data_IF_842323776232
#
_entry.id   IF_842323776232
#
_cell.length_a   1.000
_cell.length_b   1.000
_cell.length_c   1.000
_cell.angle_alpha   90.00
_cell.angle_beta   90.00
_cell.angle_gamma   90.00
#
_symmetry.space_group_name_H-M   'P 1'
#
loop_
_entity.id
_entity.type
_entity.pdbx_description
1 polymer ?
#
# COMPACT_ATOMS: atom_id res chain seq x y z
N UNK A 1 8.19 -10.08 14.01
CA UNK A 1 8.05 -9.29 11.72
C UNK A 1 9.65 -8.88 12.20
N UNK A 2 10.55 -9.47 10.80
CA UNK A 2 11.82 -8.70 11.55
C UNK A 2 12.10 -7.36 10.47
N UNK A 3 12.49 -6.25 10.92
CA UNK A 3 12.45 -5.22 10.41
C UNK A 3 13.93 -4.68 10.25
N UNK A 4 14.44 -3.85 8.86
CA UNK A 4 14.92 -2.89 8.59
C UNK A 4 14.88 -1.45 9.05
N UNK A 5 15.90 -0.47 10.10
CA UNK A 5 16.02 0.31 10.26
C UNK A 5 16.62 1.45 9.49
N UNK A 6 16.76 2.17 9.13
CA UNK A 6 18.24 3.13 8.40
C UNK A 6 17.48 4.62 8.69
N UNK A 7 19.03 5.08 9.68
CA UNK A 7 18.72 6.16 10.03
C UNK A 7 19.59 7.51 8.78
N UNK A 8 19.01 8.17 8.52
CA UNK A 8 19.35 9.00 7.43
C UNK A 8 20.23 10.73 8.32
N UNK A 9 20.08 10.12 9.58
CA UNK A 9 21.00 11.48 10.36
C UNK A 9 22.72 11.56 10.35
N UNK A 10 23.37 12.67 9.51
CA UNK A 10 24.83 12.77 9.01
C UNK A 10 24.99 13.18 10.98
N UNK A 11 23.96 13.12 11.82
CA UNK A 11 24.42 13.50 13.33
C UNK A 11 24.65 12.23 13.78
N UNK A 12 25.78 11.79 14.73
CA UNK A 12 25.74 10.25 16.09
C UNK A 12 24.60 10.55 17.00
N UNK A 13 23.95 9.48 17.10
CA UNK A 13 22.73 9.97 18.12
C UNK A 13 21.84 11.22 18.29
N UNK A 14 21.28 11.07 17.28
CA UNK A 14 20.48 12.39 17.12
C UNK A 14 18.85 11.57 17.26
N UNK A 15 17.71 12.36 17.33
CA UNK A 15 16.73 12.11 17.10
C UNK A 15 16.32 10.61 16.02
N UNK A 16 16.63 10.81 14.71
CA UNK A 16 16.33 9.97 13.73
C UNK A 16 17.49 7.93 14.01
N UNK A 17 18.51 8.11 14.98
CA UNK A 17 19.30 7.41 15.59
C UNK A 17 18.50 6.75 17.29
N UNK A 18 17.98 7.60 17.72
CA UNK A 18 17.25 7.50 18.81
C UNK A 18 15.42 6.36 18.83
N UNK A 19 14.93 6.95 17.07
CA UNK A 19 14.36 6.41 16.73
C UNK A 19 13.98 5.26 16.08
N UNK A 20 15.30 4.66 15.74
CA UNK A 20 15.75 3.40 15.24
C UNK A 20 16.19 2.58 16.13
N UNK A 21 16.90 2.96 17.50
CA UNK A 21 17.12 2.47 18.71
C UNK A 21 15.81 1.86 19.54
N UNK A 22 14.71 2.75 19.62
CA UNK A 22 13.26 2.57 20.33
C UNK A 22 12.73 1.09 19.38
N UNK A 23 12.65 1.35 17.67
CA UNK A 23 12.06 0.60 17.46
C UNK A 23 12.39 -0.63 16.81
N UNK A 24 13.87 -0.89 17.28
CA UNK A 24 14.41 -1.84 17.18
C UNK A 24 14.04 -3.01 18.29
N UNK A 25 13.92 -4.34 17.83
CA UNK A 25 14.01 -5.60 18.74
C UNK A 25 15.11 -6.30 18.20
N UNK A 26 15.51 -7.66 19.30
CA UNK A 26 16.74 -8.45 19.13
C UNK A 26 16.70 -8.63 17.56
N UNK A 27 15.56 -9.36 16.86
CA UNK A 27 15.62 -9.61 15.43
C UNK A 27 16.00 -8.91 14.45
N UNK A 28 15.89 -7.46 14.59
CA UNK A 28 15.63 -6.06 13.54
C UNK A 28 17.72 -5.69 13.84
N UNK A 29 16.96 -4.98 12.20
CA UNK A 29 18.87 -4.45 11.60
C UNK A 29 18.67 -2.92 11.56
N UNK A 30 19.56 -2.39 12.78
CA UNK A 30 19.69 -1.15 12.53
C UNK A 30 20.65 -0.36 11.64
N UNK A 31 20.49 0.41 10.57
CA UNK A 31 21.60 0.73 9.41
C UNK A 31 21.61 2.02 9.56
N UNK A 32 22.82 3.15 10.28
CA UNK A 32 23.06 3.95 10.28
C UNK A 32 23.91 4.52 9.01
N UNK A 33 22.86 4.83 7.95
CA UNK A 33 23.32 5.44 6.48
C UNK A 33 25.18 6.30 6.47
N UNK A 34 25.52 7.01 7.55
CA UNK A 34 26.35 8.04 7.47
C UNK A 34 27.60 7.23 7.88
N UNK A 35 27.55 5.48 7.94
CA UNK A 35 28.69 4.56 7.99
C UNK A 35 28.81 3.55 6.57
N UNK A 36 28.33 4.08 5.92
CA UNK A 36 28.05 3.24 4.67
C UNK A 36 29.17 3.72 3.57
N UNK A 37 29.92 3.13 2.69
CA UNK A 37 30.33 3.65 1.83
C UNK A 37 29.60 3.35 0.58
N UNK A 38 29.25 4.53 0.20
CA UNK A 38 28.17 4.79 -0.81
C UNK A 38 28.75 5.95 -1.33
N UNK A 39 28.71 5.93 -3.03
CA UNK A 39 28.83 7.22 -3.73
C UNK A 39 27.79 7.97 -3.93
N UNK A 40 27.89 9.28 -4.25
CA UNK A 40 26.85 9.68 -5.21
C UNK A 40 27.00 9.89 -6.18
N UNK A 41 25.23 9.91 -6.68
CA UNK A 41 25.30 9.80 -8.71
C UNK A 41 26.31 11.06 -9.00
N UNK A 42 27.15 10.54 -9.70
CA UNK A 42 28.01 11.68 -10.63
C UNK A 42 28.51 11.48 -11.82
N UNK A 43 29.47 12.07 -12.11
CA UNK A 43 30.14 11.95 -13.53
C UNK A 43 30.14 10.77 -14.18
N UNK A 44 29.68 10.23 -15.10
CA UNK A 44 29.58 9.03 -15.82
C UNK A 44 28.85 8.30 -17.03
N UNK A 45 28.76 9.08 -17.84
CA UNK A 45 28.22 8.85 -19.31
C UNK A 45 27.16 8.30 -19.32
N UNK A 46 26.45 8.32 -18.16
CA UNK A 46 24.97 7.52 -18.03
C UNK A 46 25.13 6.02 -18.31
N UNK A 47 26.38 5.59 -18.07
CA UNK A 47 26.61 4.40 -18.12
C UNK A 47 25.36 3.05 -17.41
N UNK A 48 24.57 3.31 -16.38
CA UNK A 48 23.85 2.49 -15.35
C UNK A 48 22.51 2.93 -16.55
N UNK A 49 22.21 3.42 -17.93
CA UNK A 49 21.48 3.24 -18.76
C UNK A 49 21.46 2.09 -19.65
N UNK A 50 22.84 1.77 -20.12
CA UNK A 50 22.90 0.30 -20.64
C UNK A 50 24.11 -0.73 -20.14
N UNK A 51 24.39 -0.25 -18.76
CA UNK A 51 24.89 -1.30 -18.12
C UNK A 51 24.87 -0.84 -16.52
N UNK A 52 25.51 -1.94 -15.95
CA UNK A 52 25.30 -1.14 -14.20
C UNK A 52 26.33 0.13 -14.11
N UNK A 53 25.93 0.49 -12.89
CA UNK A 53 26.46 2.03 -12.30
C UNK A 53 27.65 1.41 -12.59
N UNK A 54 28.76 2.57 -12.82
CA UNK A 54 30.41 2.14 -12.30
C UNK A 54 30.95 2.20 -10.65
N UNK A 55 29.76 2.49 -10.35
CA UNK A 55 30.17 2.76 -8.37
C UNK A 55 29.09 1.46 -7.80
N UNK A 56 28.94 0.49 -8.61
CA UNK A 56 28.13 -0.97 -8.07
C UNK A 56 28.26 -2.10 -7.22
N UNK A 57 29.78 -1.64 -7.32
CA UNK A 57 30.30 -2.20 -6.22
C UNK A 57 30.60 -1.76 -4.65
N UNK A 58 29.89 -0.49 -4.67
CA UNK A 58 29.49 -0.25 -2.72
C UNK A 58 28.69 -0.53 -2.34
N UNK A 59 28.49 0.54 -0.84
CA UNK A 59 27.43 -0.72 0.04
C UNK A 59 26.00 -0.64 -0.51
N UNK A 60 25.73 0.01 -1.96
CA UNK A 60 24.21 0.54 -1.90
C UNK A 60 23.11 -0.74 -2.38
N UNK A 61 24.27 -1.11 -3.06
CA UNK A 61 23.47 -2.85 -3.80
C UNK A 61 23.27 -3.68 -2.57
N UNK A 62 24.19 -4.35 -2.23
CA UNK A 62 23.98 -4.65 -1.15
C UNK A 62 23.23 -4.79 -0.05
N UNK A 63 22.73 -3.30 0.50
CA UNK A 63 21.76 -2.74 0.73
C UNK A 63 20.31 -2.90 0.31
N UNK A 64 20.06 -2.46 -0.83
CA UNK A 64 18.84 -2.92 -1.70
C UNK A 64 18.28 -4.02 -1.70
N UNK A 65 19.51 -5.25 -2.04
CA UNK A 65 19.43 -6.39 -2.10
C UNK A 65 18.80 -7.17 -0.01
N UNK A 66 19.59 -6.27 0.58
CA UNK A 66 18.79 -7.13 1.80
C UNK A 66 17.53 -6.62 2.46
N UNK A 67 17.26 -5.26 1.85
CA UNK A 67 15.96 -4.77 2.03
C UNK A 67 14.98 -6.19 1.47
N UNK A 68 15.48 -7.16 0.84
CA UNK A 68 14.43 -7.94 0.46
C UNK A 68 13.84 -8.91 1.16
N UNK A 69 14.64 -9.12 2.54
CA UNK A 69 15.27 -9.83 3.62
C UNK A 69 14.29 -9.50 4.40
N UNK A 70 13.46 -8.60 4.76
CA UNK A 70 12.76 -7.35 5.51
C UNK A 70 11.52 -7.64 5.57
N UNK A 71 10.63 -8.12 6.60
CA UNK A 71 9.19 -7.61 6.33
C UNK A 71 8.58 -6.46 6.35
N UNK A 72 9.37 -5.58 7.47
CA UNK A 72 9.12 -4.25 7.23
C UNK A 72 10.86 -3.10 7.15
N UNK A 73 10.62 -2.18 5.88
CA UNK A 73 11.82 -1.41 5.84
C UNK A 73 11.58 -0.06 6.49
N UNK A 74 12.38 0.78 7.11
CA UNK A 74 11.43 2.19 8.07
C UNK A 74 12.98 2.84 7.36
N UNK A 75 12.63 3.62 7.20
CA UNK A 75 13.83 5.22 6.88
C UNK A 75 13.15 6.31 7.80
N UNK A 76 14.35 6.73 8.17
CA UNK A 76 14.19 7.60 9.15
C UNK A 76 15.17 8.79 8.79
N UNK A 77 14.39 10.08 8.01
CA UNK A 77 14.85 11.00 7.30
C UNK A 77 14.75 12.32 7.98
N UNK A 78 15.96 13.02 8.59
CA UNK A 78 15.67 14.12 9.18
C UNK A 78 15.51 15.79 8.11
N UNK A 79 14.97 16.60 7.79
CA UNK A 79 15.14 17.73 7.54
C UNK A 79 15.97 18.62 7.92
N UNK A 80 17.03 18.93 6.48
CA UNK A 80 18.27 19.95 7.25
C UNK A 80 17.79 21.38 5.73
N UNK A 81 17.29 22.49 6.30
CA UNK A 81 17.24 23.69 5.60
C UNK A 81 15.98 23.62 4.33
N UNK A 82 15.04 22.66 5.25
CA UNK A 82 13.67 22.62 4.67
C UNK A 82 13.50 21.64 3.40
N UNK A 83 14.83 20.63 3.23
CA UNK A 83 14.70 19.49 2.45
C UNK A 83 15.35 18.02 3.34
N UNK A 84 15.26 17.07 2.62
CA UNK A 84 15.28 15.58 3.20
C UNK A 84 17.00 15.45 3.18
N UNK A 85 17.47 15.12 4.38
CA UNK A 85 19.06 15.18 4.40
C UNK A 85 19.86 14.96 3.00
N UNK A 86 21.12 15.13 2.69
CA UNK A 86 21.48 14.85 1.52
C UNK A 86 21.93 13.54 1.17
N UNK A 87 22.15 12.44 2.77
CA UNK A 87 21.81 11.38 2.53
C UNK A 87 21.27 10.19 1.94
N UNK A 88 19.81 11.21 2.63
CA UNK A 88 18.57 10.26 1.80
C UNK A 88 18.69 10.87 0.23
N UNK A 89 18.89 11.71 -0.14
CA UNK A 89 19.01 11.58 -1.61
C UNK A 89 20.00 10.95 -2.28
N UNK A 90 21.58 10.80 -1.79
CA UNK A 90 22.54 9.58 -2.41
C UNK A 90 21.60 8.44 -2.15
N UNK A 91 20.63 8.24 -1.35
CA UNK A 91 20.21 6.70 -1.01
C UNK A 91 19.27 6.73 -2.39
N UNK A 92 18.21 7.71 -2.83
CA UNK A 92 17.08 7.54 -3.56
C UNK A 92 17.65 8.07 -4.62
N UNK A 93 18.81 8.51 -5.44
CA UNK A 93 18.99 8.88 -6.96
C UNK A 93 19.74 7.49 -7.52
N UNK A 94 20.66 6.56 -6.24
CA UNK A 94 20.85 5.71 -6.55
C UNK A 94 20.27 4.38 -6.82
N UNK A 95 18.76 4.36 -6.48
CA UNK A 95 17.81 3.54 -6.63
C UNK A 95 17.42 3.01 -8.15
N UNK A 96 17.77 3.97 -8.65
CA UNK A 96 17.30 3.97 -10.38
C UNK A 96 18.13 3.69 -10.95
N UNK A 97 19.48 2.63 -10.81
CA UNK A 97 20.40 1.99 -11.49
C UNK A 97 19.83 0.84 -10.96
N UNK A 98 19.82 0.29 -9.73
CA UNK A 98 19.77 -0.84 -9.04
C UNK A 98 17.81 -1.19 -9.81
N UNK A 99 17.16 -0.58 -9.75
CA UNK A 99 15.13 -1.02 -9.95
C UNK A 99 15.25 -1.06 -11.46
N UNK A 100 16.16 -0.38 -12.68
CA UNK A 100 15.91 -0.54 -13.75
C UNK A 100 16.49 -1.85 -14.46
N UNK A 101 17.57 -2.62 -13.38
CA UNK A 101 17.76 -4.05 -13.94
C UNK A 101 17.05 -5.27 -12.65
N UNK A 102 16.30 -4.78 -11.79
CA UNK A 102 15.34 -5.47 -11.01
C UNK A 102 14.26 -4.59 -10.73
N UNK A 103 13.61 -4.73 -11.64
CA UNK A 103 11.80 -4.16 -11.17
C UNK A 103 11.00 -4.68 -10.59
N UNK A 104 11.33 -5.77 -10.43
CA UNK A 104 10.24 -6.67 -9.84
C UNK A 104 10.79 -6.50 -8.04
N UNK A 105 11.77 -6.43 -7.82
CA UNK A 105 11.87 -6.14 -6.86
C UNK A 105 11.75 -4.41 -6.24
N UNK A 106 11.23 -3.79 -7.02
CA UNK A 106 10.71 -2.48 -6.40
C UNK A 106 9.45 -2.50 -6.25
N UNK A 107 8.63 -3.08 -6.30
CA UNK A 107 7.14 -3.06 -5.80
C UNK A 107 7.09 -4.20 -4.60
N UNK A 108 8.54 -5.25 -4.30
CA UNK A 108 8.43 -5.88 -3.39
C UNK A 108 8.62 -5.21 -2.20
N UNK A 109 9.96 -3.95 -2.49
CA UNK A 109 10.23 -2.72 -1.33
C UNK A 109 9.29 -2.11 -1.01
N UNK A 110 8.50 -1.59 -2.11
CA UNK A 110 7.31 0.05 -1.57
C UNK A 110 6.16 -0.73 -1.21
N UNK A 111 5.61 -1.73 -1.18
CA UNK A 111 4.99 -2.64 -0.09
C UNK A 111 5.36 -2.64 1.14
N UNK A 112 6.55 -3.01 1.57
CA UNK A 112 6.94 -2.97 3.06
C UNK A 112 8.05 -1.62 3.53
N UNK A 113 7.67 -0.86 2.32
CA UNK A 113 9.04 0.42 3.22
C UNK A 113 7.78 1.65 3.68
N UNK A 114 8.66 2.38 4.64
CA UNK A 114 7.71 3.08 5.99
C UNK A 114 8.62 4.50 6.01
N UNK A 115 8.35 5.30 5.89
CA UNK A 115 9.29 6.88 6.24
C UNK A 115 8.73 7.76 7.19
N UNK A 116 9.54 7.98 8.08
CA UNK A 116 9.54 8.73 9.13
C UNK A 116 10.56 10.11 8.88
N UNK A 117 9.51 10.93 8.60
CA UNK A 117 10.14 12.51 8.90
C UNK A 117 10.28 13.13 10.04
N UNK A 118 11.46 13.72 10.23
CA UNK A 118 11.61 14.60 11.12
C UNK A 118 11.88 16.05 10.82
N UNK A 119 11.14 16.99 11.45
CA UNK A 119 10.86 18.21 10.60
C UNK A 119 10.57 19.61 11.49
N UNK A 120 11.04 20.82 11.24
CA UNK A 120 10.35 21.58 12.30
C UNK A 120 9.24 22.11 12.47
N UNK A 121 9.06 23.05 11.17
CA UNK A 121 7.80 23.67 10.88
C UNK A 121 7.34 23.15 9.64
N UNK A 122 6.48 22.91 9.65
CA UNK A 122 5.18 22.21 8.26
C UNK A 122 5.33 23.53 7.31
N UNK A 123 4.76 24.89 7.90
CA UNK A 123 4.38 26.51 7.09
C UNK A 123 6.07 26.75 6.30
N UNK A 124 6.98 26.73 6.70
CA UNK A 124 8.42 26.66 6.63
C UNK A 124 9.37 25.64 5.70
N UNK A 125 8.39 24.52 5.69
CA UNK A 125 9.09 23.87 4.94
C UNK A 125 7.59 22.83 4.22
N UNK A 126 6.91 23.72 3.41
CA UNK A 126 5.82 22.54 2.62
C UNK A 126 6.15 21.48 2.12
N UNK A 127 7.29 20.88 1.42
CA UNK A 127 7.71 20.81 0.16
C UNK A 127 8.63 19.17 0.96
N UNK A 128 8.83 19.50 2.24
CA UNK A 128 9.50 18.10 3.02
C UNK A 128 9.01 17.06 2.47
N UNK A 129 7.37 16.82 3.44
CA UNK A 129 7.13 15.78 3.32
C UNK A 129 6.57 15.01 1.83
N UNK A 130 5.98 16.24 1.15
CA UNK A 130 5.52 16.12 -0.43
C UNK A 130 7.05 15.04 -1.21
N UNK A 131 8.29 15.29 -0.44
CA UNK A 131 9.43 14.86 -1.19
C UNK A 131 9.74 13.56 -0.89
N UNK A 132 9.13 12.78 0.53
CA UNK A 132 9.31 11.68 0.90
C UNK A 132 8.61 10.97 0.20
N UNK A 133 7.18 11.50 0.23
CA UNK A 133 6.10 10.69 -0.48
C UNK A 133 6.36 10.10 -2.54
N UNK A 134 7.24 10.88 -2.91
CA UNK A 134 7.67 10.34 -4.29
C UNK A 134 8.10 9.13 -4.58
N UNK A 135 8.42 8.04 -3.45
CA UNK A 135 8.29 7.20 -2.85
C UNK A 135 7.23 6.38 -3.72
N UNK A 136 6.13 6.74 -3.56
CA UNK A 136 4.91 6.16 -3.35
C UNK A 136 3.88 7.00 -4.26
N UNK A 137 4.43 6.94 -5.28
CA UNK A 137 3.67 8.07 -6.31
C UNK A 137 2.97 7.43 -7.45
N UNK A 138 1.74 7.24 -7.77
CA UNK A 138 0.81 6.07 -7.88
C UNK A 138 0.28 5.00 -7.52
N UNK A 139 0.67 4.75 -6.50
CA UNK A 139 0.60 3.40 -5.30
C UNK A 139 -0.45 3.78 -4.33
N UNK A 140 -0.79 3.08 -3.83
CA UNK A 140 -2.04 2.29 -2.86
C UNK A 140 -0.79 2.75 -1.52
N UNK A 141 0.54 2.93 -1.26
CA UNK A 141 0.52 3.37 -0.47
C UNK A 141 1.30 4.64 0.27
N UNK A 142 0.67 5.76 -0.29
CA UNK A 142 0.41 7.48 0.10
C UNK A 142 1.13 7.48 1.51
N UNK A 143 0.07 6.78 2.46
CA UNK A 143 -0.24 6.57 3.91
C UNK A 143 1.02 6.05 4.53
N UNK A 144 2.32 5.49 3.79
CA UNK A 144 3.04 4.96 4.31
C UNK A 144 4.49 6.11 4.74
N UNK A 145 4.03 7.40 5.03
CA UNK A 145 4.85 8.42 5.51
C UNK A 145 4.24 9.37 6.43
N UNK A 146 5.14 9.03 7.63
CA UNK A 146 5.15 9.89 9.46
C UNK A 146 6.03 10.83 9.07
N UNK A 147 4.81 12.32 9.23
CA UNK A 147 5.64 13.31 9.30
C UNK A 147 5.60 14.34 11.07
N UNK A 148 6.91 14.01 12.10
CA UNK A 148 6.91 14.61 13.07
C UNK A 148 7.24 16.03 13.00
N UNK A 149 6.26 16.77 13.23
CA UNK A 149 6.17 18.11 13.17
C UNK A 149 6.93 18.77 15.17
N UNK A 150 8.53 19.03 15.40
CA UNK A 150 8.98 19.07 16.08
C UNK A 150 8.37 20.36 17.04
N UNK A 151 7.65 21.88 16.36
CA UNK A 151 7.69 23.04 16.71
C UNK A 151 6.08 22.94 17.37
N UNK A 152 5.26 21.94 16.76
CA UNK A 152 3.74 21.30 17.60
C UNK A 152 3.78 21.52 19.07
N UNK A 153 5.04 20.61 19.54
CA UNK A 153 5.27 19.88 20.21
C UNK A 153 6.64 21.24 21.67
N UNK A 154 6.65 22.30 20.86
CA UNK A 154 7.77 22.87 21.37
C UNK A 154 9.03 22.06 21.84
N UNK A 155 9.60 21.64 20.93
CA UNK A 155 10.97 20.55 21.08
C UNK A 155 11.65 21.69 20.26
N UNK A 156 13.11 21.55 21.05
CA UNK A 156 14.10 22.47 20.33
C UNK A 156 15.01 21.70 19.81
N UNK A 157 16.06 21.99 19.06
CA UNK A 157 17.16 21.38 18.11
C UNK A 157 17.78 19.93 18.77
N UNK A 158 17.40 20.10 20.27
CA UNK A 158 18.52 19.23 21.37
C UNK A 158 17.48 18.13 22.00
N UNK A 159 16.37 18.40 21.34
CA UNK A 159 15.12 17.55 22.79
C UNK A 159 15.13 16.52 22.04
N UNK A 160 14.79 15.24 22.96
CA UNK A 160 14.45 13.97 22.62
C UNK A 160 12.98 14.11 21.60
N UNK A 161 12.77 13.41 20.74
CA UNK A 161 10.97 13.90 20.27
C UNK A 161 10.86 12.79 21.10
N UNK A 162 11.29 11.33 21.81
CA UNK A 162 10.85 10.55 22.47
C UNK A 162 10.21 11.06 23.25
N UNK A 163 10.85 12.00 24.11
CA UNK A 163 10.18 12.15 25.59
C UNK A 163 8.79 12.75 25.21
N UNK A 164 8.34 12.93 24.40
CA UNK A 164 6.64 13.41 24.10
C UNK A 164 5.85 12.17 24.06
N UNK A 165 5.12 11.44 25.02
CA UNK A 165 4.22 10.31 25.03
C UNK A 165 3.60 9.77 23.42
N UNK A 166 2.84 11.30 22.74
CA UNK A 166 2.21 11.13 21.91
C UNK A 166 2.90 11.06 20.95
N UNK A 167 4.39 11.34 20.38
CA UNK A 167 5.21 10.85 19.46
C UNK A 167 5.47 9.52 19.51
N UNK A 168 5.69 9.21 20.51
CA UNK A 168 5.85 7.50 20.67
C UNK A 168 4.72 6.79 20.34
N UNK A 169 3.99 7.26 20.89
CA UNK A 169 2.34 6.71 20.29
C UNK A 169 2.22 6.22 18.69
N UNK A 170 2.24 7.78 18.86
CA UNK A 170 2.33 7.77 16.45
C UNK A 170 3.08 6.47 16.10
N UNK A 171 4.57 6.66 16.35
CA UNK A 171 6.04 6.05 16.07
C UNK A 171 5.30 4.42 16.13
N UNK A 172 5.22 4.25 17.23
CA UNK A 172 4.19 2.85 17.69
C UNK A 172 3.25 2.42 17.13
N UNK A 173 2.26 3.13 16.55
CA UNK A 173 0.54 2.48 16.21
C UNK A 173 1.36 2.95 14.42
N UNK A 174 2.04 3.65 13.76
CA UNK A 174 2.75 3.85 12.53
C UNK A 174 3.19 2.57 11.76
N UNK A 175 3.92 2.22 12.84
CA UNK A 175 5.20 0.75 12.23
C UNK A 175 4.15 -0.04 13.04
N UNK A 176 3.67 -0.44 13.72
CA UNK A 176 2.80 -1.52 14.70
C UNK A 176 1.72 -1.01 14.71
N UNK A 177 0.61 -0.84 14.26
CA UNK A 177 -0.73 -0.48 14.36
C UNK A 177 -1.40 -1.91 14.84
N UNK A 178 -1.82 -1.21 15.93
CA UNK A 178 -2.29 -2.60 17.31
C UNK A 178 -4.05 -2.39 17.23
N UNK A 179 -4.48 -1.79 16.40
CA UNK A 179 -6.31 -1.53 16.50
C UNK A 179 -6.14 -2.27 14.86
N UNK A 180 -6.35 -3.56 14.36
CA UNK A 180 -6.85 -4.31 13.37
C UNK A 180 -8.76 -4.06 13.70
N UNK A 181 -9.37 -2.95 12.83
CA UNK A 181 -10.90 -3.08 12.61
C UNK A 181 -11.45 -3.90 11.75
N UNK A 182 -11.62 -4.85 11.92
CA UNK A 182 -12.22 -6.15 11.22
C UNK A 182 -13.48 -5.33 10.51
N UNK A 183 -13.40 -5.44 9.52
CA UNK A 183 -15.17 -4.77 8.66
C UNK A 183 -15.67 -6.26 7.91
N UNK A 184 -16.50 -6.60 7.61
CA UNK A 184 -17.44 -7.39 6.75
C UNK A 184 -18.07 -6.27 5.22
N UNK A 185 -17.97 -7.50 4.27
CA UNK A 185 -18.26 -6.98 2.88
C UNK A 185 -18.77 -8.21 2.29
N UNK A 186 -19.51 -7.87 1.26
CA UNK A 186 -20.25 -9.37 0.35
C UNK A 186 -20.03 -8.72 -1.06
N UNK A 187 -19.66 -9.69 -1.85
CA UNK A 187 -19.53 -9.75 -3.44
C UNK A 187 -20.05 -10.90 -3.96
N UNK A 188 -21.08 -9.84 -5.00
CA UNK A 188 -21.59 -10.88 -6.29
C UNK A 188 -21.20 -11.34 -7.35
N UNK A 189 -20.54 -12.68 -7.38
CA UNK A 189 -20.44 -13.53 -8.86
C UNK A 189 -21.84 -13.61 -9.62
N UNK A 190 -22.20 -12.78 -10.53
CA UNK A 190 -23.19 -13.11 -10.87
C UNK A 190 -22.61 -13.54 -11.98
N UNK A 191 -23.20 -14.48 -12.92
CA UNK A 191 -23.18 -15.48 -14.39
C UNK A 191 -24.68 -15.21 -14.68
N UNK A 192 -24.34 -14.97 -16.10
CA UNK A 192 -25.47 -14.79 -17.27
C UNK A 192 -25.25 -15.52 -18.40
N UNK A 193 -25.74 -16.67 -18.76
CA UNK A 193 -25.39 -17.08 -20.25
C UNK A 193 -23.36 -17.45 -20.63
N UNK A 194 -22.72 -17.74 -20.00
CA UNK A 194 -21.17 -17.70 -19.89
C UNK A 194 -20.90 -16.40 -19.64
N UNK A 195 -21.18 -15.06 -19.95
CA UNK A 195 -20.61 -13.93 -19.15
C UNK A 195 -20.58 -13.89 -17.75
N UNK A 196 -19.78 -13.01 -17.16
CA UNK A 196 -19.87 -12.16 -15.98
C UNK A 196 -20.23 -11.02 -15.76
N UNK A 197 -20.81 -10.49 -14.99
CA UNK A 197 -21.08 -8.82 -14.72
C UNK A 197 -20.20 -8.63 -13.90
N UNK A 198 -19.11 -7.12 -14.20
CA UNK A 198 -18.28 -6.88 -13.99
C UNK A 198 -18.88 -4.91 -13.59
N UNK A 199 -17.69 -4.89 -12.61
CA UNK A 199 -17.32 -3.41 -12.17
C UNK A 199 -16.40 -2.87 -12.73
N UNK A 200 -15.95 -1.21 -12.94
CA UNK A 200 -14.91 -0.75 -13.36
C UNK A 200 -14.88 0.10 -11.95
N UNK A 201 -13.99 0.35 -11.56
CA UNK A 201 -13.72 1.27 -9.92
C UNK A 201 -12.91 2.54 -10.51
N UNK A 202 -13.05 3.48 -9.60
CA UNK A 202 -12.04 4.68 -9.51
C UNK A 202 -11.14 4.37 -8.36
N UNK A 203 -10.26 3.63 -8.48
CA UNK A 203 -8.96 3.41 -6.83
C UNK A 203 -7.82 3.93 -7.36
N UNK A 204 -7.67 4.67 -6.69
CA UNK A 204 -6.41 6.20 -6.56
C UNK A 204 -5.74 6.19 -8.00
N UNK A 205 -7.06 7.04 -8.90
CA UNK A 205 -7.36 7.17 -9.55
C UNK A 205 -6.71 6.59 -10.97
N UNK A 206 -7.07 5.21 -10.90
CA UNK A 206 -7.16 4.18 -12.08
C UNK A 206 -8.23 3.83 -11.71
N UNK A 207 -8.88 3.75 -13.04
CA UNK A 207 -10.21 2.48 -13.28
C UNK A 207 -9.69 1.30 -13.28
N UNK A 208 -10.01 0.07 -12.31
CA UNK A 208 -9.94 -1.12 -11.76
C UNK A 208 -11.35 -1.96 -11.86
N UNK A 209 -11.20 -2.99 -12.58
CA UNK A 209 -11.75 -4.31 -12.88
C UNK A 209 -12.33 -4.77 -11.67
N UNK A 210 -13.55 -5.30 -11.06
CA UNK A 210 -13.55 -5.68 -10.18
C UNK A 210 -15.28 -6.33 -10.33
N UNK A 211 -15.80 -7.22 -9.05
CA UNK A 211 -17.01 -7.58 -9.19
C UNK A 211 -17.90 -6.53 -8.29
N UNK A 212 -19.16 -6.98 -8.38
CA UNK A 212 -20.34 -5.88 -7.49
C UNK A 212 -20.11 -6.74 -5.92
N UNK A 213 -19.52 -5.15 -5.00
CA UNK A 213 -19.24 -5.39 -3.46
C UNK A 213 -19.32 -4.33 -2.71
N UNK A 214 -20.06 -4.49 -1.50
CA UNK A 214 -19.83 -3.77 -0.50
C UNK A 214 -19.45 -4.18 0.62
N UNK A 215 -19.48 -2.99 1.85
CA UNK A 215 -20.04 -3.22 3.41
C UNK A 215 -21.24 -3.62 3.67
N UNK A 216 -21.46 -4.31 4.65
CA UNK A 216 -22.26 -5.13 5.63
C UNK A 216 -23.13 -3.99 6.04
N UNK A 217 -23.90 -3.61 5.73
CA UNK A 217 -24.90 -3.02 6.83
C UNK A 217 -25.53 -3.56 8.08
N UNK A 218 -25.55 -2.29 9.18
CA UNK A 218 -26.32 -2.86 10.38
C UNK A 218 -27.66 -3.95 10.73
N UNK A 219 -28.00 -5.01 10.77
CA UNK A 219 -28.81 -5.47 10.27
C UNK A 219 -28.90 -6.28 9.21
N UNK A 220 -27.87 -6.01 8.27
CA UNK A 220 -28.07 -7.18 6.95
C UNK A 220 -27.12 -8.11 6.66
N UNK A 221 -27.79 -9.10 6.38
CA UNK A 221 -26.87 -10.48 6.13
C UNK A 221 -26.20 -10.14 4.94
N UNK A 222 -24.90 -10.92 5.07
CA UNK A 222 -23.67 -10.95 4.08
C UNK A 222 -24.45 -11.43 2.88
N UNK A 223 -25.56 -11.84 2.64
CA UNK A 223 -26.22 -12.29 1.15
C UNK A 223 -27.27 -10.99 0.55
N UNK A 224 -27.58 -10.46 1.55
CA UNK A 224 -28.41 -9.18 1.23
C UNK A 224 -27.67 -8.21 1.03
N UNK A 225 -26.42 -8.32 1.70
CA UNK A 225 -25.51 -7.22 1.11
C UNK A 225 -24.87 -7.12 0.24
N UNK A 226 -24.58 -8.87 -0.66
CA UNK A 226 -24.32 -8.97 -2.04
C UNK A 226 -25.39 -8.53 -3.16
N UNK A 227 -26.90 -8.67 -2.49
CA UNK A 227 -28.00 -8.20 -3.53
C UNK A 227 -28.22 -7.28 -3.52
N UNK A 228 -28.40 -6.24 -2.48
CA UNK A 228 -28.23 -4.55 -2.28
C UNK A 228 -26.69 -4.38 -3.28
N UNK A 229 -25.89 -4.38 -3.16
CA UNK A 229 -25.02 -3.91 -3.74
C UNK A 229 -24.39 -4.08 -5.05
N UNK A 230 -25.05 -5.44 -5.28
CA UNK A 230 -25.36 -5.64 -6.91
C UNK A 230 -26.04 -4.74 -7.86
N UNK A 231 -27.18 -4.66 -7.06
CA UNK A 231 -28.28 -3.09 -7.49
C UNK A 231 -27.66 -2.12 -7.50
N UNK A 232 -26.96 -1.63 -6.53
CA UNK A 232 -26.70 -0.35 -6.54
C UNK A 232 -25.58 0.37 -7.33
N UNK A 233 -24.18 -0.56 -7.40
CA UNK A 233 -23.55 -0.85 -8.46
C UNK A 233 -23.92 -1.08 -9.90
N UNK A 234 -24.83 -1.82 -10.25
CA UNK A 234 -24.95 -1.99 -11.52
C UNK A 234 -26.01 -2.04 -12.01
N UNK A 235 -27.67 -1.91 -10.96
CA UNK A 235 -28.67 -1.82 -11.97
C UNK A 235 -29.08 -2.99 -12.61
N UNK A 236 -28.39 -4.46 -11.84
CA UNK A 236 -29.02 -5.67 -12.21
C UNK A 236 -29.99 -5.95 -10.90
N UNK A 237 -30.67 -6.97 -10.90
CA UNK A 237 -31.52 -7.38 -9.95
C UNK A 237 -31.34 -8.28 -10.02
N UNK A 238 -30.95 -9.45 -8.98
CA UNK A 238 -30.90 -10.30 -8.61
C UNK A 238 -31.64 -11.05 -7.44
N UNK A 239 -31.85 -11.91 -6.59
CA UNK A 239 -32.20 -12.17 -5.61
C UNK A 239 -31.81 -13.61 -5.07
N UNK A 240 -32.52 -14.23 -3.68
CA UNK A 240 -32.25 -15.06 -3.28
C UNK A 240 -32.15 -16.80 -4.19
N UNK A 241 -33.38 -16.26 -4.85
CA UNK A 241 -34.01 -17.25 -5.92
C UNK A 241 -32.72 -17.55 -6.74
N UNK A 242 -32.19 -16.73 -7.33
CA UNK A 242 -31.02 -16.99 -8.13
C UNK A 242 -29.32 -17.27 -7.51
N UNK A 243 -29.44 -17.26 -6.12
CA UNK A 243 -28.37 -17.92 -5.31
C UNK A 243 -28.17 -19.51 -5.97
N UNK A 244 -26.54 -19.55 -6.41
CA UNK A 244 -26.73 -20.96 -6.49
C UNK A 244 -25.53 -21.82 -5.33
N UNK A 245 -24.19 -20.57 -5.22
CA UNK A 245 -23.85 -21.00 -3.69
C UNK A 245 -23.00 -19.86 -2.85
N UNK A 246 -23.11 -20.48 -1.58
CA UNK A 246 -21.78 -19.14 -0.99
C UNK A 246 -20.29 -19.81 -1.47
N UNK A 247 -19.56 -18.82 -2.09
CA UNK A 247 -17.90 -19.43 -2.43
C UNK A 247 -17.12 -19.37 -0.80
N UNK A 248 -15.98 -19.48 -0.81
CA UNK A 248 -15.05 -19.53 0.00
C UNK A 248 -14.48 -18.05 -0.01
N UNK A 249 -14.84 -17.43 1.44
CA UNK A 249 -14.86 -16.04 2.06
C UNK A 249 -12.91 -15.84 2.15
N UNK A 250 -12.83 -14.71 1.82
CA UNK A 250 -11.36 -14.52 2.24
C UNK A 250 -11.30 -13.29 2.51
N UNK A 251 -9.77 -12.84 3.00
CA UNK A 251 -9.45 -11.77 3.91
C UNK A 251 -8.52 -11.25 3.30
N UNK A 252 -8.24 -9.76 3.42
CA UNK A 252 -7.07 -9.03 3.01
C UNK A 252 -6.72 -8.21 3.98
N UNK A 253 -5.52 -7.32 3.97
CA UNK A 253 -5.35 -6.02 5.33
C UNK A 253 -4.92 -5.18 4.35
N UNK A 254 -5.09 -3.82 4.63
CA UNK A 254 -5.19 -2.56 4.23
C UNK A 254 -5.02 -1.50 4.76
N UNK A 255 -4.25 -0.33 5.08
CA UNK A 255 -4.18 0.66 6.24
C UNK A 255 -4.98 1.79 5.46
N UNK A 256 -5.61 2.08 6.15
CA UNK A 256 -6.20 3.49 5.78
C UNK A 256 -5.22 4.77 6.01
N UNK A 257 -5.77 5.45 5.27
CA UNK A 257 -5.11 7.31 4.99
C UNK A 257 -4.78 8.26 6.21
N UNK A 258 -5.69 7.49 7.40
CA UNK A 258 -5.78 7.53 8.84
C UNK A 258 -4.48 6.71 9.37
N UNK A 259 -3.78 5.87 8.56
CA UNK A 259 -2.93 4.24 9.40
C UNK A 259 -3.59 3.62 10.31
N UNK A 260 -4.97 3.78 9.79
CA UNK A 260 -5.49 2.51 10.76
C UNK A 260 -5.61 1.05 9.79
N UNK A 261 -5.05 -0.33 10.60
CA UNK A 261 -5.18 -1.10 9.97
C UNK A 261 -6.67 -1.70 10.14
N UNK A 262 -6.89 -2.00 8.88
CA UNK A 262 -8.32 -3.02 8.33
C UNK A 262 -7.84 -3.93 8.10
N UNK A 263 -8.67 -5.17 8.36
CA UNK A 263 -8.62 -6.66 8.32
C UNK A 263 -9.96 -6.61 7.49
N UNK A 264 -10.12 -6.80 6.26
CA UNK A 264 -11.51 -6.68 5.54
C UNK A 264 -11.77 -8.15 4.80
N UNK A 265 -12.93 -9.27 5.71
CA UNK A 265 -13.69 -10.21 5.25
C UNK A 265 -14.43 -9.76 4.42
N UNK A 266 -14.05 -10.63 2.97
CA UNK A 266 -14.79 -10.58 1.55
C UNK A 266 -15.26 -11.96 1.72
N UNK A 267 -16.68 -12.28 1.73
CA UNK A 267 -17.39 -13.24 1.13
C UNK A 267 -18.65 -13.08 0.47
N UNK A 268 -17.94 -13.89 -1.06
CA UNK A 268 -18.52 -13.64 -2.33
C UNK A 268 -19.34 -15.10 -2.23
N UNK A 269 -20.62 -14.58 -3.02
CA UNK A 269 -21.77 -15.50 -3.19
C UNK A 269 -21.81 -15.76 -4.83
N UNK A 270 -22.14 -17.01 -5.70
CA UNK A 270 -22.45 -17.18 -6.83
C UNK A 270 -24.18 -16.64 -7.21
N UNK A 271 -24.41 -16.06 -8.27
CA UNK A 271 -25.78 -16.25 -8.60
C UNK A 271 -25.50 -16.38 -10.28
N UNK A 272 -26.85 -16.94 -10.26
CA UNK A 272 -26.89 -17.05 -11.58
C UNK A 272 -28.26 -16.97 -12.31
N UNK A 273 -28.60 -15.89 -13.35
CA UNK A 273 -29.82 -15.79 -13.85
C UNK A 273 -29.57 -15.79 -15.73
N UNK A 274 -30.71 -15.78 -15.97
CA UNK A 274 -30.94 -16.01 -17.29
C UNK A 274 -31.40 -14.37 -18.15
N UNK A 275 -31.25 -13.54 -17.58
CA UNK A 275 -31.82 -12.23 -18.55
C UNK A 275 -30.48 -11.14 -17.94
N UNK A 276 -29.76 -10.57 -19.06
CA UNK A 276 -28.67 -9.65 -18.75
C UNK A 276 -29.02 -8.72 -17.70
N UNK A 277 -30.23 -7.81 -18.11
CA UNK A 277 -31.23 -6.52 -17.96
C UNK A 277 -30.40 -5.75 -18.66
N UNK A 278 -30.27 -4.92 -18.00
CA UNK A 278 -29.35 -3.30 -18.69
C UNK A 278 -28.50 -2.64 -17.65
N UNK A 279 -27.01 -3.14 -17.28
CA UNK A 279 -25.79 -2.53 -16.83
C UNK A 279 -25.99 -1.15 -16.47
N UNK A 280 -26.36 -0.48 -15.62
CA UNK A 280 -25.89 1.10 -15.41
C UNK A 280 -25.20 1.66 -13.95
N UNK A 281 -24.82 1.80 -13.66
CA UNK A 281 -24.23 2.18 -12.74
C UNK A 281 -24.89 3.71 -12.06
N UNK A 282 -25.33 3.65 -11.00
CA UNK A 282 -25.69 4.75 -10.14
C UNK A 282 -24.64 5.22 -9.21
N UNK A 283 -23.83 4.63 -8.88
CA UNK A 283 -22.60 5.57 -8.27
C UNK A 283 -21.45 6.27 -8.67
N UNK A 284 -20.89 7.48 -8.01
CA UNK A 284 -20.59 7.70 -8.34
C UNK A 284 -18.74 7.54 -8.51
N UNK A 285 -18.47 6.55 -7.63
CA UNK A 285 -17.00 5.77 -7.56
C UNK A 285 -17.09 4.90 -8.56
N UNK A 286 -18.07 4.17 -8.89
CA UNK A 286 -18.20 3.06 -9.97
C UNK A 286 -18.47 3.79 -11.65
N UNK A 287 -17.18 3.82 -12.39
CA UNK A 287 -17.23 4.64 -13.95
C UNK A 287 -18.04 3.38 -14.59
N UNK A 288 -18.45 2.58 -15.01
CA UNK A 288 -19.13 1.67 -15.59
C UNK A 288 -19.21 -0.03 -14.99
N UNK A 289 -20.74 -0.58 -15.31
CA UNK A 289 -21.09 -1.32 -14.89
C UNK A 289 -21.18 -2.42 -16.44
N UNK A 290 -20.96 -3.53 -16.86
CA UNK A 290 -20.95 -4.44 -18.23
C UNK A 290 -20.46 -5.46 -18.00
N UNK A 291 -21.24 -6.20 -18.93
CA UNK A 291 -21.55 -7.93 -18.97
C UNK A 291 -20.21 -8.25 -20.26
N UNK A 292 -19.04 -9.18 -19.50
CA UNK A 292 -17.77 -9.89 -20.03
C UNK A 292 -17.43 -10.99 -20.00
N UNK A 293 -17.04 -11.81 -20.92
CA UNK A 293 -16.85 -13.04 -20.85
C UNK A 293 -16.07 -13.00 -19.60
N UNK A 294 -15.78 -14.69 -19.02
CA UNK A 294 -15.53 -15.20 -18.46
C UNK A 294 -13.75 -15.00 -18.35
N UNK A 295 -13.63 -15.60 -19.42
CA UNK A 295 -12.32 -15.77 -19.77
C UNK A 295 -11.09 -14.61 -20.25
N UNK A 296 -11.95 -13.51 -20.24
CA UNK A 296 -11.55 -11.83 -20.78
C UNK A 296 -11.51 -11.33 -19.25
N UNK A 297 -12.27 -11.46 -18.25
CA UNK A 297 -12.54 -11.13 -17.15
C UNK A 297 -11.12 -11.76 -16.43
N UNK A 298 -10.98 -13.20 -16.20
CA UNK A 298 -9.68 -13.76 -15.68
C UNK A 298 -8.59 -13.47 -16.11
N UNK A 299 -8.36 -12.71 -17.49
CA UNK A 299 -7.23 -12.22 -18.18
C UNK A 299 -6.32 -10.78 -17.76
N UNK A 300 -7.76 -9.74 -17.06
CA UNK A 300 -7.69 -8.42 -17.03
C UNK A 300 -7.84 -8.44 -15.91
N UNK A 301 -8.84 -8.67 -15.01
CA UNK A 301 -8.68 -8.92 -13.49
C UNK A 301 -7.36 -8.61 -12.09
N UNK A 302 -6.96 -7.49 -11.68
CA UNK A 302 -5.65 -7.26 -11.33
C UNK A 302 -6.00 -8.16 -9.88
N UNK A 303 -6.73 -8.99 -9.60
CA UNK A 303 -7.10 -9.49 -8.09
C UNK A 303 -7.07 -10.92 -7.97
N UNK A 304 -6.21 -11.79 -7.93
CA UNK A 304 -6.19 -12.58 -7.96
C UNK A 304 -7.27 -13.83 -6.76
N UNK A 305 -7.50 -12.90 -5.78
CA UNK A 305 -8.68 -13.43 -4.69
C UNK A 305 -10.21 -13.05 -5.86
N UNK A 306 -10.23 -12.30 -6.05
CA UNK A 306 -11.51 -12.25 -7.16
C UNK A 306 -11.48 -13.35 -8.08
N UNK A 307 -10.50 -13.85 -8.85
CA UNK A 307 -10.43 -14.30 -9.70
C UNK A 307 -10.53 -15.99 -9.14
N UNK A 308 -9.74 -16.14 -8.48
CA UNK A 308 -10.58 -17.38 -7.67
C UNK A 308 -11.68 -17.63 -6.99
N UNK A 309 -12.40 -16.65 -6.65
CA UNK A 309 -13.46 -16.65 -6.29
C UNK A 309 -14.37 -17.10 -7.85
N UNK A 310 -13.94 -16.28 -8.67
CA UNK A 310 -14.79 -16.95 -10.22
C UNK A 310 -14.56 -17.99 -10.89
N UNK A 311 -13.13 -18.48 -10.15
CA UNK A 311 -12.63 -19.68 -10.98
C UNK A 311 -13.36 -21.14 -9.96
N UNK A 312 -13.16 -20.54 -8.94
CA UNK A 312 -14.47 -21.73 -7.93
C UNK A 312 -15.95 -21.54 -8.52
N UNK A 313 -16.49 -20.40 -9.07
CA UNK A 313 -17.85 -20.25 -9.08
C UNK A 313 -18.22 -21.06 -10.42
N UNK A 314 -16.35 -21.37 -11.15
CA UNK A 314 -16.87 -21.98 -12.64
C UNK A 314 -17.24 -24.01 -12.52
N UNK A 315 -17.05 -24.25 -11.02
CA UNK A 315 -17.34 -25.26 -10.68
C UNK A 315 -18.67 -25.63 -10.53
N UNK A 316 -19.92 -24.81 -9.97
CA UNK A 316 -21.09 -25.09 -10.23
C UNK A 316 -22.19 -24.77 -10.86
N UNK A 317 -21.67 -23.60 -11.76
CA UNK A 317 -22.29 -23.59 -13.25
C UNK A 317 -21.99 -24.13 -14.53
N UNK A 318 -22.66 -24.81 -15.25
CA UNK A 318 -22.91 -25.82 -16.54
C UNK A 318 -22.48 -25.62 -17.43
#
# INVERSE_FOLDING_TARGET
MKKLLISFSARENGNCDEIAKYLAKEEDKVIYFRKMNVHNCSECDYECFSDYCKYHNDDIYNLYDEMNDYQKIVLIVPMYCGNPASLYFVFSERCQDYFMHNGDKYENIIKRLFIIGIYGDKEQSPEFIPCLEKWFNGSKYSNHVLGIERHKYNLQLKDSILAVDEIKKSISEFINPTNTKIEESAMAVVMCNGKILVTNEMIYGKATLSLPKGHTEENESPIETSIRECYEETNVVINESNLVKKLTPYSYEFLTPSNKLIRKILIPYLFEIYDFGNPLSKEERIISAEWMSIERFLSVCPYENVKNSVEEALSYVK
#
